data_IF_552406146375
#
_entry.id   IF_552406146375
#
_cell.length_a   1.000
_cell.length_b   1.000
_cell.length_c   1.000
_cell.angle_alpha   90.00
_cell.angle_beta   90.00
_cell.angle_gamma   90.00
#
_symmetry.space_group_name_H-M   'P 1'
#
loop_
_entity.id
_entity.type
_entity.pdbx_description
1 polymer ?
#
# COMPACT_ATOMS: atom_id res chain seq x y z
N UNK A 1 5.67 -24.53 9.22
CA UNK A 1 5.47 -22.81 8.82
C UNK A 1 6.04 -22.27 8.24
N UNK A 2 6.44 -22.47 6.89
CA UNK A 2 7.46 -21.52 6.07
C UNK A 2 7.47 -20.70 5.55
N UNK A 3 6.11 -20.35 5.02
CA UNK A 3 5.47 -19.05 4.05
C UNK A 3 5.77 -17.84 4.93
N UNK A 4 5.52 -17.64 6.36
CA UNK A 4 5.34 -16.60 6.89
C UNK A 4 6.66 -15.82 6.78
N UNK A 5 7.98 -16.51 7.13
CA UNK A 5 9.37 -16.14 7.00
C UNK A 5 9.38 -15.29 6.12
N UNK A 6 8.86 -16.21 4.63
CA UNK A 6 9.37 -15.45 3.73
C UNK A 6 8.74 -13.90 3.05
N UNK A 7 7.40 -13.81 3.68
CA UNK A 7 6.54 -12.62 3.35
C UNK A 7 7.06 -11.45 4.06
N UNK A 8 7.29 -11.73 5.22
CA UNK A 8 8.62 -10.61 6.41
C UNK A 8 10.02 -10.55 6.02
N UNK A 9 10.97 -11.23 5.09
CA UNK A 9 11.90 -11.16 4.79
C UNK A 9 12.00 -10.62 3.36
N UNK A 10 11.33 -10.49 2.22
CA UNK A 10 10.86 -10.16 1.36
C UNK A 10 10.61 -8.39 1.35
N UNK A 11 9.77 -8.44 2.40
CA UNK A 11 9.23 -6.91 2.59
C UNK A 11 9.95 -6.06 3.25
N UNK A 12 10.98 -6.94 4.22
CA UNK A 12 12.25 -5.84 5.05
C UNK A 12 13.38 -6.29 3.59
N UNK A 13 13.21 -6.67 2.15
CA UNK A 13 14.16 -6.43 1.74
C UNK A 13 14.00 -5.11 0.54
N UNK A 14 12.46 -5.34 0.51
CA UNK A 14 11.59 -4.27 -0.39
C UNK A 14 12.06 -2.11 0.85
N UNK A 15 11.69 -2.58 1.51
CA UNK A 15 12.33 -1.78 2.38
C UNK A 15 13.89 -1.42 2.45
N UNK A 16 14.52 -1.79 2.31
CA UNK A 16 16.29 -1.82 2.26
C UNK A 16 16.43 -1.10 1.01
N UNK A 17 16.09 -1.59 -0.08
CA UNK A 17 16.16 -1.73 -1.35
C UNK A 17 15.42 -0.30 -1.77
N UNK A 18 14.88 0.26 -1.03
CA UNK A 18 13.93 1.92 -1.30
C UNK A 18 14.65 2.30 -2.28
N UNK A 19 15.76 2.79 -1.60
CA UNK A 19 16.35 3.96 -2.53
C UNK A 19 17.37 3.59 -3.85
N UNK A 20 17.18 2.73 -3.90
CA UNK A 20 18.21 2.09 -5.33
C UNK A 20 17.25 2.55 -6.41
N UNK A 21 16.34 2.84 -6.89
CA UNK A 21 15.28 3.38 -7.75
C UNK A 21 14.20 4.25 -7.50
N UNK A 22 13.36 4.79 -8.17
CA UNK A 22 12.18 5.28 -8.11
C UNK A 22 11.57 4.23 -8.01
N UNK A 23 11.30 3.15 -8.91
CA UNK A 23 10.45 2.23 -9.26
C UNK A 23 10.18 1.31 -7.62
N UNK A 24 11.53 1.21 -7.10
CA UNK A 24 11.68 0.45 -5.80
C UNK A 24 11.33 1.07 -4.35
N UNK A 25 11.28 2.83 -4.99
CA UNK A 25 11.11 3.91 -3.41
C UNK A 25 9.32 3.33 -3.30
N UNK A 26 8.91 3.84 -5.19
CA UNK A 26 7.16 3.72 -5.04
C UNK A 26 6.78 2.34 -3.94
N UNK A 27 6.96 1.13 -5.10
CA UNK A 27 7.19 0.03 -4.62
C UNK A 27 6.89 -0.15 -2.63
N UNK A 28 8.02 0.57 -2.13
CA UNK A 28 7.94 0.50 -0.75
C UNK A 28 6.70 1.45 -0.07
N UNK A 29 6.56 2.46 -0.86
CA UNK A 29 5.31 3.06 -0.24
C UNK A 29 4.15 2.43 -0.79
N UNK A 30 4.15 1.76 -1.85
CA UNK A 30 2.28 0.80 -2.10
C UNK A 30 2.45 0.08 -1.21
N UNK A 31 3.83 -0.78 -0.54
CA UNK A 31 3.90 -1.68 0.72
C UNK A 31 3.06 -1.01 1.93
N UNK A 32 3.56 0.16 2.38
CA UNK A 32 2.90 1.16 3.62
C UNK A 32 1.62 0.87 3.23
N UNK A 33 1.27 1.34 2.17
CA UNK A 33 -0.29 1.82 1.73
C UNK A 33 -0.83 0.69 1.73
N UNK A 34 -0.54 -0.33 1.61
CA UNK A 34 -1.57 -1.75 1.18
C UNK A 34 -1.53 -2.02 2.72
N UNK A 35 -0.25 -2.47 3.82
CA UNK A 35 -0.37 -2.81 4.73
C UNK A 35 -1.64 -1.82 6.13
N UNK A 36 -1.77 -0.08 5.25
CA UNK A 36 -2.00 0.17 6.19
C UNK A 36 -4.11 0.24 6.27
N UNK A 37 -4.24 -0.37 4.80
CA UNK A 37 -5.56 -0.94 4.48
C UNK A 37 -5.72 -2.22 4.47
N UNK A 38 -5.04 -2.92 5.35
CA UNK A 38 -5.34 -4.15 5.74
C UNK A 38 -4.98 -5.33 4.40
N UNK A 39 -4.15 -4.75 4.00
CA UNK A 39 -3.65 -5.85 2.96
C UNK A 39 -4.43 -5.47 1.62
N UNK A 40 -5.58 -5.23 1.24
CA UNK A 40 -6.13 -4.87 0.12
C UNK A 40 -6.57 -3.75 -0.53
N UNK A 41 -6.18 -3.49 -1.71
CA UNK A 41 -6.59 -2.06 -2.13
C UNK A 41 -7.01 -2.01 -3.53
N UNK A 42 -7.84 -1.10 -4.18
CA UNK A 42 -8.03 -1.21 -5.53
C UNK A 42 -6.87 -0.15 -5.95
N UNK A 43 -5.94 -0.55 -7.22
CA UNK A 43 -5.37 0.80 -7.39
C UNK A 43 -5.84 1.81 -8.16
N UNK A 44 -6.54 1.75 -8.33
CA UNK A 44 -7.87 3.83 -7.98
C UNK A 44 -7.51 4.10 -6.98
N UNK A 45 -7.37 3.51 -5.98
CA UNK A 45 -7.02 4.20 -4.12
C UNK A 45 -5.87 3.85 -4.23
N UNK A 46 -5.10 3.19 -4.61
CA UNK A 46 -3.73 3.13 -3.61
C UNK A 46 -2.99 4.80 -4.70
N UNK A 47 -3.76 4.95 -5.42
CA UNK A 47 -3.00 6.47 -6.36
C UNK A 47 -3.59 7.24 -5.00
N UNK A 48 -4.58 7.83 -4.69
CA UNK A 48 -4.94 8.90 -3.34
C UNK A 48 -4.70 8.14 -2.61
N UNK A 49 -4.19 7.28 -1.79
CA UNK A 49 -3.49 6.58 -0.47
C UNK A 49 -1.95 6.99 -0.39
N UNK A 50 -1.24 7.18 -1.87
CA UNK A 50 0.01 7.20 -1.79
C UNK A 50 0.28 8.79 -1.80
N UNK A 51 -0.50 9.62 -2.41
CA UNK A 51 -0.83 10.94 -2.32
C UNK A 51 -1.14 11.66 -1.19
N UNK A 52 -1.78 10.95 0.06
CA UNK A 52 -1.55 11.41 1.05
C UNK A 52 -0.73 10.99 2.16
N UNK A 53 -0.07 9.82 1.76
CA UNK A 53 1.17 9.60 2.53
C UNK A 53 2.17 10.13 2.35
N UNK A 54 2.78 10.43 0.72
CA UNK A 54 3.73 11.38 0.50
C UNK A 54 3.20 12.94 0.55
N UNK A 55 2.15 13.12 0.40
CA UNK A 55 2.12 14.60 1.15
C UNK A 55 2.41 14.54 3.14
N UNK A 56 2.35 13.80 3.65
CA UNK A 56 2.18 13.59 5.27
C UNK A 56 3.86 13.73 5.32
N UNK A 57 4.88 12.92 4.51
CA UNK A 57 5.89 12.78 4.88
C UNK A 57 7.32 13.95 3.63
N UNK A 58 6.23 15.11 3.06
CA UNK A 58 6.80 15.76 2.38
C UNK A 58 7.45 16.03 1.06
N UNK A 59 7.41 14.46 0.54
CA UNK A 59 7.43 14.55 -0.79
C UNK A 59 6.67 14.72 -2.12
N UNK A 60 7.33 14.46 -3.01
CA UNK A 60 6.60 14.66 -4.20
C UNK A 60 5.40 13.65 -4.60
N UNK A 61 3.80 14.04 -4.60
CA UNK A 61 3.50 13.16 -4.94
C UNK A 61 2.68 12.68 -5.99
N UNK A 62 3.25 12.97 -7.78
CA UNK A 62 2.66 12.35 -8.38
C UNK A 62 3.34 11.40 -8.67
N UNK A 63 2.74 10.52 -8.76
CA UNK A 63 3.15 9.16 -9.65
C UNK A 63 1.93 8.92 -10.67
N UNK A 64 2.23 8.56 -11.77
CA UNK A 64 0.92 8.48 -12.89
C UNK A 64 0.98 6.81 -12.83
N UNK A 65 0.08 5.92 -13.77
CA UNK A 65 -0.55 5.33 -13.42
C UNK A 65 0.83 4.05 -13.75
N UNK A 66 1.02 4.21 -14.62
CA UNK A 66 2.42 3.54 -15.44
C UNK A 66 3.32 3.05 -14.46
N UNK A 67 3.72 4.20 -13.94
CA UNK A 67 4.64 3.88 -12.28
C UNK A 67 4.40 3.13 -11.19
N UNK A 68 3.11 3.57 -10.86
CA UNK A 68 1.93 2.48 -9.84
C UNK A 68 2.41 1.13 -10.39
N UNK A 69 1.32 1.02 -11.92
CA UNK A 69 1.70 -0.39 -12.44
C UNK A 69 2.73 -0.84 -12.35
N UNK A 70 3.75 -0.19 -12.85
CA UNK A 70 5.46 -0.90 -12.54
C UNK A 70 5.90 -1.09 -10.95
N UNK A 71 5.38 -0.64 -10.25
CA UNK A 71 6.03 -1.21 -8.63
C UNK A 71 5.08 -1.75 -8.15
N UNK A 72 3.57 -1.85 -8.54
CA UNK A 72 2.56 -3.51 -8.07
C UNK A 72 3.25 -4.25 -8.99
N UNK A 73 3.53 -4.62 -10.11
CA UNK A 73 4.03 -5.12 -10.84
C UNK A 73 5.79 -5.64 -10.33
N UNK A 74 6.11 -5.34 -9.84
CA UNK A 74 7.55 -5.67 -9.20
C UNK A 74 7.31 -6.30 -7.92
N UNK A 75 6.48 -5.59 -6.91
CA UNK A 75 5.55 -6.67 -6.15
C UNK A 75 5.35 -7.57 -6.22
N UNK A 76 4.19 -7.73 -7.18
CA UNK A 76 3.66 -9.56 -7.26
C UNK A 76 5.15 -10.66 -8.16
N UNK A 77 5.77 -9.73 -8.70
CA UNK A 77 7.57 -10.56 -9.31
C UNK A 77 8.19 -11.26 -8.11
N UNK A 78 7.83 -10.71 -7.16
CA UNK A 78 8.70 -10.51 -6.13
C UNK A 78 7.69 -11.94 -4.74
N UNK A 79 6.42 -11.98 -5.13
CA UNK A 79 5.79 -13.11 -4.38
C UNK A 79 4.48 -12.04 -3.26
N UNK A 80 4.83 -11.18 -2.98
CA UNK A 80 4.31 -10.17 -2.37
C UNK A 80 2.78 -9.70 -2.00
N UNK A 81 2.63 -9.43 -3.37
CA UNK A 81 1.31 -9.47 -3.44
C UNK A 81 0.52 -10.17 -5.16
N UNK A 82 -0.79 -10.31 -4.71
CA UNK A 82 -1.32 -10.81 -5.93
C UNK A 82 -1.97 -9.73 -6.18
N UNK A 83 -2.51 -9.53 -7.78
CA UNK A 83 -2.82 -8.68 -8.43
C UNK A 83 -4.20 -9.43 -9.42
N UNK A 84 -5.13 -9.00 -9.52
CA UNK A 84 -6.31 -9.33 -10.29
C UNK A 84 -6.97 -8.20 -11.47
N UNK A 85 -7.74 -8.21 -12.36
CA UNK A 85 -8.48 -7.46 -12.50
C UNK A 85 -9.77 -7.69 -12.17
N UNK A 86 -10.51 -6.77 -11.61
CA UNK A 86 -12.04 -7.54 -11.20
C UNK A 86 -12.73 -6.25 -11.88
N UNK A 87 -14.27 -6.43 -11.65
CA UNK A 87 -15.13 -5.35 -12.02
C UNK A 87 -16.10 -4.86 -10.58
N UNK A 88 -15.58 -3.02 -10.48
CA UNK A 88 -15.65 -2.92 -9.64
C UNK A 88 -17.19 -1.67 -9.70
N UNK A 89 -18.36 -2.13 -9.06
CA UNK A 89 -19.01 -1.07 -9.20
C UNK A 89 -20.73 -2.51 -9.19
N UNK A 90 -21.50 -2.17 -8.74
CA UNK A 90 -22.96 -2.50 -8.79
C UNK A 90 -23.30 -2.87 -10.29
N UNK A 91 -23.77 -4.26 -10.70
CA UNK A 91 -24.28 -4.70 -11.95
C UNK A 91 -25.70 -4.87 -11.53
N UNK A 92 -26.66 -4.14 -12.41
CA UNK A 92 -25.87 -3.41 -13.81
C UNK A 92 -26.02 -2.34 -13.36
N UNK A 93 -25.24 -1.66 -13.38
CA UNK A 93 -25.10 -0.07 -12.87
C UNK A 93 -24.36 0.80 -13.79
N UNK A 94 -24.00 2.18 -14.66
CA UNK A 94 -23.41 2.99 -15.07
C UNK A 94 -21.70 2.88 -14.79
N UNK A 95 -21.68 2.82 -13.32
CA UNK A 95 -20.62 2.80 -13.04
C UNK A 95 -19.40 1.84 -12.67
N UNK A 96 -19.92 0.54 -13.49
CA UNK A 96 -19.48 -0.74 -13.60
C UNK A 96 -17.85 -0.50 -14.61
N UNK A 97 -16.78 -0.19 -13.77
CA UNK A 97 -15.14 -0.23 -14.30
C UNK A 97 -14.75 -1.26 -14.63
N UNK A 98 -13.59 -1.73 -14.52
CA UNK A 98 -12.53 -2.95 -14.96
C UNK A 98 -11.50 -1.69 -13.80
N UNK A 99 -10.84 -2.73 -13.10
CA UNK A 99 -10.11 -1.96 -11.77
C UNK A 99 -9.06 -3.37 -11.31
N UNK A 100 -8.38 -3.04 -10.84
CA UNK A 100 -7.08 -4.55 -10.19
C UNK A 100 -7.15 -4.03 -9.14
N UNK A 101 -7.73 -5.27 -8.13
CA UNK A 101 -7.71 -5.48 -6.79
C UNK A 101 -6.14 -6.09 -6.57
N UNK A 102 -5.59 -5.82 -5.78
CA UNK A 102 -4.23 -5.99 -5.19
C UNK A 102 -4.40 -6.49 -3.52
N UNK A 103 -4.14 -7.79 -3.60
CA UNK A 103 -4.26 -8.46 -2.44
C UNK A 103 -2.29 -8.38 -2.23
N UNK A 104 -2.19 -8.35 -0.17
CA UNK A 104 -0.61 -9.01 -0.26
C UNK A 104 -0.78 -9.98 0.59
N UNK A 105 0.11 -10.93 0.56
CA UNK A 105 0.10 -12.49 0.52
C UNK A 105 0.60 -12.63 1.94
N UNK A 106 0.57 -11.67 2.97
CA UNK A 106 0.93 -11.92 4.77
C UNK A 106 1.10 -10.54 5.09
N UNK A 107 -0.24 -10.17 5.43
CA UNK A 107 -0.18 -8.94 5.83
C UNK A 107 -0.22 -8.77 7.42
N UNK A 108 0.26 -9.83 8.36
CA UNK A 108 0.80 -9.77 9.51
C UNK A 108 2.21 -9.47 9.77
N UNK A 109 2.59 -10.45 8.58
CA UNK A 109 4.68 -10.61 8.56
C UNK A 109 4.44 -9.09 7.94
N UNK A 110 4.09 -8.88 6.51
CA UNK A 110 4.38 -7.03 6.56
C UNK A 110 4.34 -5.98 6.87
N UNK A 111 3.28 -6.33 8.13
CA UNK A 111 3.21 -5.34 9.23
C UNK A 111 4.28 -5.70 10.40
N UNK A 112 4.68 -6.72 10.10
CA UNK A 112 5.87 -7.00 11.40
C UNK A 112 6.88 -6.19 10.51
N UNK A 113 7.11 -6.67 9.77
CA UNK A 113 8.18 -5.85 8.45
C UNK A 113 8.58 -4.57 8.93
N UNK A 114 7.79 -3.44 8.80
CA UNK A 114 7.20 -1.99 8.46
C UNK A 114 7.08 -1.77 10.46
N UNK A 115 7.06 -2.67 11.60
CA UNK A 115 7.14 -2.01 12.57
C UNK A 115 8.54 -1.14 12.84
N UNK A 116 9.66 -1.90 12.08
CA UNK A 116 10.84 -0.81 12.35
C UNK A 116 11.02 0.31 11.42
N UNK A 117 9.71 0.76 10.59
CA UNK A 117 9.63 1.59 9.55
C UNK A 117 9.61 2.90 9.83
N UNK A 118 10.40 4.15 9.76
CA UNK A 118 9.83 4.82 10.49
C UNK A 118 8.69 5.93 9.67
N UNK A 119 8.89 5.77 8.85
CA UNK A 119 7.71 6.70 8.00
C UNK A 119 6.08 6.13 8.28
N UNK A 120 6.14 4.73 8.03
CA UNK A 120 5.23 4.07 7.97
C UNK A 120 4.25 4.02 10.01
N UNK A 121 5.61 4.21 10.75
CA UNK A 121 4.83 4.76 12.10
C UNK A 121 4.51 5.95 12.37
N UNK A 122 4.87 6.57 12.16
CA UNK A 122 4.56 8.26 12.19
C UNK A 122 3.29 8.94 11.56
N UNK A 123 3.10 8.22 10.21
CA UNK A 123 1.77 8.03 9.36
C UNK A 123 0.54 7.75 9.70
N UNK A 124 0.66 5.70 10.62
CA UNK A 124 -0.01 5.43 11.41
C UNK A 124 -0.62 5.67 12.75
N UNK A 125 0.36 6.44 13.31
CA UNK A 125 0.02 7.53 14.47
C UNK A 125 -0.86 8.55 14.16
N UNK A 126 -0.05 9.13 12.94
CA UNK A 126 -1.13 10.46 12.08
C UNK A 126 -2.63 10.48 12.24
N UNK A 127 -3.13 9.24 11.28
CA UNK A 127 -4.14 8.80 10.60
C UNK A 127 -5.01 8.30 12.38
N UNK A 128 -4.18 7.52 13.19
CA UNK A 128 -5.43 7.09 14.62
C UNK A 128 -5.55 8.50 14.99
N UNK A 129 -4.69 9.24 15.08
CA UNK A 129 -4.76 10.95 15.76
C UNK A 129 -6.57 11.61 15.12
N UNK A 130 -6.18 11.68 14.03
CA UNK A 130 -7.00 12.41 13.23
C UNK A 130 -8.25 11.62 13.36
N UNK A 131 -8.38 10.53 13.79
CA UNK A 131 -9.72 9.02 13.78
C UNK A 131 -10.28 9.99 15.04
N UNK A 132 -9.31 9.61 16.32
CA UNK A 132 -9.50 10.18 17.39
C UNK A 132 -10.37 11.59 17.53
N UNK A 133 -9.60 12.47 17.10
CA UNK A 133 -10.46 13.67 16.27
C UNK A 133 -11.20 14.01 16.41
N UNK A 134 -11.64 13.19 15.50
CA UNK A 134 -13.11 13.02 14.38
C UNK A 134 -14.66 12.62 15.40
N UNK A 135 -14.21 11.59 15.90
CA UNK A 135 -14.94 10.79 17.29
C UNK A 135 -14.80 11.72 18.74
N UNK A 136 -14.36 12.51 18.60
CA UNK A 136 -14.50 13.44 19.88
C UNK A 136 -14.92 14.63 19.46
N UNK A 137 -15.11 15.25 18.29
CA UNK A 137 -16.06 16.89 17.76
C UNK A 137 -17.27 16.01 17.48
N UNK A 138 -17.56 15.02 16.77
CA UNK A 138 -18.88 14.03 17.01
C UNK A 138 -19.99 14.07 18.06
N UNK A 139 -19.82 14.23 19.52
CA UNK A 139 -20.12 13.88 20.44
C UNK A 139 -20.53 15.21 21.08
#
# INVERSE_FOLDING_TARGET
MPEGSEVFDLACRVLRDEGSSETAKLSAHILRVLAIHHGVSWRSEIRGDLARLLNFSGEPSSFGDEEIGRAVKRLEDLGLVEAEYRKRGEWPGPEVSVDQLIHLKGVYEARRALESDPLYLRYLSYRQGLIWRALKRGR
#
